data_IF_153961739366
#
_entry.id   IF_153961739366
#
_cell.length_a   1.000
_cell.length_b   1.000
_cell.length_c   1.000
_cell.angle_alpha   90.00
_cell.angle_beta   90.00
_cell.angle_gamma   90.00
#
_symmetry.space_group_name_H-M   'P 1'
#
loop_
_entity.id
_entity.type
_entity.pdbx_description
1 polymer ?
#
# COMPACT_ATOMS: atom_id res chain seq x y z
N UNK A 1 -9.34 -11.95 -9.94
CA UNK A 1 -8.25 -11.55 -8.83
C UNK A 1 -8.90 -10.72 -8.18
N UNK A 2 -9.25 -10.64 -7.14
CA UNK A 2 -9.73 -8.96 -6.40
C UNK A 2 -7.68 -8.82 -6.24
N UNK A 3 -7.09 -7.30 -6.26
CA UNK A 3 -6.66 -6.61 -5.67
C UNK A 3 -7.33 -6.59 -4.01
N UNK A 4 -7.34 -7.38 -3.21
CA UNK A 4 -7.45 -7.34 -1.82
C UNK A 4 -6.02 -6.56 -1.04
N UNK A 5 -6.03 -5.07 -1.15
CA UNK A 5 -5.63 -4.77 -0.19
C UNK A 5 -5.89 -5.65 1.21
N UNK A 6 -4.54 -5.90 1.87
CA UNK A 6 -4.53 -6.64 3.22
C UNK A 6 -4.88 -5.90 4.08
N UNK A 7 -5.56 -6.13 5.63
CA UNK A 7 -5.31 -5.25 6.57
C UNK A 7 -3.89 -5.05 6.81
N UNK A 8 -3.57 -3.84 7.20
CA UNK A 8 -2.09 -3.71 7.13
C UNK A 8 -1.57 -4.12 7.97
N UNK A 9 -0.55 -5.05 8.08
CA UNK A 9 0.29 -5.89 8.61
C UNK A 9 0.84 -4.80 9.73
N UNK A 10 1.28 -5.56 10.94
CA UNK A 10 1.58 -5.24 12.07
C UNK A 10 3.35 -4.32 11.99
N UNK A 11 3.58 -4.56 11.13
CA UNK A 11 4.65 -3.82 10.44
C UNK A 11 4.39 -2.50 9.90
N UNK A 12 3.54 -2.74 9.12
CA UNK A 12 2.56 -1.24 8.55
C UNK A 12 1.93 -0.23 9.78
N UNK A 13 0.97 -0.88 10.37
CA UNK A 13 0.47 -0.13 11.15
C UNK A 13 2.01 0.19 12.09
N UNK A 14 2.92 -0.79 12.83
CA UNK A 14 3.97 -0.04 13.19
C UNK A 14 4.97 1.57 12.06
N UNK A 15 5.01 1.42 11.63
CA UNK A 15 5.36 2.06 10.32
C UNK A 15 4.44 3.73 10.32
N UNK A 16 3.21 3.10 10.08
CA UNK A 16 1.65 4.05 10.25
C UNK A 16 2.44 4.89 11.30
N UNK A 17 2.76 4.08 12.76
CA UNK A 17 2.39 4.76 13.50
C UNK A 17 3.93 5.23 13.92
N UNK A 18 5.11 4.81 13.51
CA UNK A 18 6.30 5.15 13.31
C UNK A 18 6.03 6.74 12.81
N UNK A 19 5.74 6.46 11.47
CA UNK A 19 5.42 8.12 10.83
C UNK A 19 4.59 8.83 11.21
N UNK A 20 3.95 8.55 12.47
CA UNK A 20 3.34 9.54 13.07
C UNK A 20 3.78 9.98 14.06
N UNK A 21 4.55 9.11 14.99
CA UNK A 21 5.34 9.30 16.20
C UNK A 21 6.51 10.54 15.89
N UNK A 22 7.18 9.77 14.52
CA UNK A 22 8.56 10.97 13.95
C UNK A 22 7.82 12.15 13.69
N UNK A 23 6.65 12.20 13.65
CA UNK A 23 6.16 13.70 13.19
C UNK A 23 5.97 14.50 14.42
N UNK A 24 5.75 13.80 15.65
CA UNK A 24 5.63 15.09 16.61
C UNK A 24 6.04 15.37 18.14
N UNK A 25 7.96 14.80 18.27
CA UNK A 25 8.59 15.32 19.13
C UNK A 25 9.47 15.94 18.55
N UNK A 26 9.91 17.51 19.18
CA UNK A 26 11.11 18.33 18.85
C UNK A 26 11.23 18.91 17.68
N UNK A 27 10.51 19.37 17.02
CA UNK A 27 10.53 20.92 16.14
C UNK A 27 10.69 21.78 17.53
N UNK A 28 11.13 22.43 16.86
CA UNK A 28 11.07 23.90 18.14
C UNK A 28 9.93 24.98 17.35
N UNK A 29 8.84 24.81 18.38
CA UNK A 29 7.76 25.74 17.96
C UNK A 29 8.39 27.08 17.59
N UNK A 30 9.44 27.64 16.16
CA UNK A 30 9.53 28.43 15.86
C UNK A 30 7.91 28.96 15.19
N UNK A 31 7.22 30.24 16.20
CA UNK A 31 6.36 30.81 15.28
C UNK A 31 6.62 30.92 13.97
N UNK A 32 5.49 30.21 12.92
CA UNK A 32 5.22 30.46 11.78
C UNK A 32 5.73 32.03 11.41
N UNK A 33 7.08 32.27 11.14
CA UNK A 33 7.72 33.42 10.30
C UNK A 33 6.34 34.07 9.91
N UNK A 34 5.87 35.30 10.95
CA UNK A 34 4.78 35.80 10.24
C UNK A 34 5.08 35.83 8.54
N UNK A 35 3.97 36.05 7.48
CA UNK A 35 4.35 35.88 6.22
C UNK A 35 5.08 37.80 6.03
N UNK A 36 6.22 37.86 5.89
CA UNK A 36 7.36 38.69 5.67
C UNK A 36 6.36 39.99 4.73
N UNK A 37 5.64 40.42 5.01
CA UNK A 37 5.25 41.41 4.24
C UNK A 37 5.91 42.10 3.50
N UNK A 38 5.88 42.21 2.08
CA UNK A 38 6.57 42.89 1.53
C UNK A 38 7.34 43.96 1.63
N UNK A 39 8.60 44.52 2.14
CA UNK A 39 8.00 46.13 2.88
C UNK A 39 7.16 46.95 1.54
N UNK A 40 6.55 48.19 2.21
CA UNK A 40 6.38 49.23 1.40
C UNK A 40 6.66 49.57 0.44
N UNK A 41 6.23 49.87 -0.52
CA UNK A 41 7.53 50.81 -1.46
C UNK A 41 7.72 51.67 -1.22
N UNK A 42 8.98 52.10 -0.85
CA UNK A 42 9.11 53.59 -0.43
C UNK A 42 9.12 54.53 -2.10
N UNK A 43 9.41 53.77 -3.20
CA UNK A 43 9.77 54.51 -4.40
C UNK A 43 8.83 53.87 -5.43
N UNK A 44 7.88 54.77 -6.32
CA UNK A 44 7.58 54.17 -7.61
C UNK A 44 8.10 53.08 -8.44
N UNK A 45 8.96 53.45 -8.70
CA UNK A 45 9.68 52.50 -9.34
C UNK A 45 9.56 51.01 -8.82
N UNK A 46 9.80 51.32 -7.49
CA UNK A 46 9.29 49.89 -6.96
C UNK A 46 8.22 49.51 -7.04
N UNK A 47 7.21 50.73 -6.62
CA UNK A 47 5.50 50.04 -6.91
C UNK A 47 5.10 49.39 -7.65
N UNK A 48 5.61 50.06 -9.29
CA UNK A 48 5.48 48.81 -10.56
C UNK A 48 6.01 47.99 -10.56
N UNK A 49 7.21 47.16 -9.74
CA UNK A 49 7.94 45.78 -9.74
C UNK A 49 7.33 45.67 -9.05
N UNK A 50 6.73 45.34 -7.78
CA UNK A 50 5.98 44.89 -6.76
C UNK A 50 4.66 44.40 -7.71
N UNK A 51 3.95 45.34 -8.36
CA UNK A 51 2.49 45.05 -9.08
C UNK A 51 2.61 44.37 -10.41
N UNK A 52 3.87 44.54 -11.02
CA UNK A 52 4.24 43.45 -12.20
C UNK A 52 4.59 41.92 -11.44
N UNK A 53 5.35 41.52 -10.29
CA UNK A 53 5.63 40.55 -9.94
C UNK A 53 4.40 40.03 -9.04
N UNK A 54 3.21 40.61 -8.94
CA UNK A 54 2.18 40.08 -8.62
C UNK A 54 1.26 39.78 -9.51
N UNK A 55 0.92 40.27 -10.31
CA UNK A 55 0.10 39.97 -11.87
C UNK A 55 1.29 38.84 -12.47
N UNK A 56 2.84 38.75 -12.37
CA UNK A 56 2.92 37.07 -12.77
C UNK A 56 2.59 36.02 -11.85
N UNK A 57 2.84 36.56 -10.68
CA UNK A 57 2.38 34.87 -9.50
C UNK A 57 0.95 34.93 -9.96
N UNK A 58 -0.01 35.76 -10.32
CA UNK A 58 -1.85 35.43 -10.36
C UNK A 58 -1.58 34.56 -11.81
N UNK A 59 -0.26 34.87 -12.62
CA UNK A 59 -0.59 34.55 -14.19
C UNK A 59 -0.16 32.88 -14.25
N UNK A 60 1.01 32.62 -13.01
CA UNK A 60 1.44 31.08 -12.94
C UNK A 60 0.59 30.93 -11.99
N UNK A 61 -0.12 31.00 -11.19
CA UNK A 61 -0.71 30.42 -9.94
C UNK A 61 -2.53 30.12 -10.56
N UNK A 62 -2.89 31.03 -11.77
CA UNK A 62 -4.08 30.28 -12.58
C UNK A 62 -3.81 29.48 -13.66
N UNK A 63 -2.54 29.51 -13.92
CA UNK A 63 -1.68 28.01 -15.17
C UNK A 63 -1.89 26.89 -14.14
N UNK A 64 -1.01 27.05 -12.98
CA UNK A 64 -1.08 25.94 -11.99
C UNK A 64 -2.58 25.44 -11.71
N UNK A 65 -3.33 26.31 -11.62
CA UNK A 65 -5.07 25.68 -10.85
C UNK A 65 -5.81 25.13 -12.10
N UNK A 66 -5.21 26.00 -13.82
CA UNK A 66 -5.97 24.99 -15.00
C UNK A 66 -5.46 23.77 -14.73
N UNK A 67 -3.95 23.71 -14.76
CA UNK A 67 -3.27 22.36 -14.93
C UNK A 67 -3.84 21.42 -13.75
N UNK A 68 -4.15 21.46 -12.67
CA UNK A 68 -4.66 20.47 -11.43
C UNK A 68 -6.12 20.63 -11.88
N UNK A 69 -6.92 21.67 -12.24
CA UNK A 69 -8.34 20.84 -12.93
C UNK A 69 -8.23 20.04 -13.91
N UNK A 70 -7.27 20.29 -14.63
CA UNK A 70 -7.12 19.03 -15.99
C UNK A 70 -6.68 17.71 -15.51
N UNK A 71 -5.57 17.75 -14.61
CA UNK A 71 -4.99 16.62 -14.28
C UNK A 71 -6.23 16.21 -13.39
N UNK A 72 -6.89 16.60 -12.72
CA UNK A 72 -7.96 15.70 -11.44
C UNK A 72 -9.22 15.44 -12.54
N UNK A 73 -9.72 15.93 -13.67
CA UNK A 73 -10.54 15.35 -14.72
C UNK A 73 -10.28 13.85 -15.33
N UNK A 74 -8.56 14.55 -15.57
CA UNK A 74 -8.13 13.00 -16.02
C UNK A 74 -8.06 11.53 -15.01
N UNK A 75 -7.57 12.16 -13.98
CA UNK A 75 -7.88 11.23 -13.25
C UNK A 75 -9.27 10.38 -12.85
N UNK A 76 -10.18 11.44 -12.84
CA UNK A 76 -11.66 10.96 -12.59
C UNK A 76 -12.11 10.55 -13.43
N UNK A 77 -12.09 10.41 -14.63
CA UNK A 77 -11.66 9.66 -15.80
C UNK A 77 -11.45 8.59 -16.13
N UNK A 78 -10.49 8.47 -15.56
CA UNK A 78 -9.59 6.87 -15.15
C UNK A 78 -10.06 5.82 -14.25
N UNK A 79 -10.35 7.26 -12.86
CA UNK A 79 -11.26 6.02 -11.98
C UNK A 79 -12.30 5.51 -12.41
N UNK A 80 -12.98 6.23 -12.97
CA UNK A 80 -14.47 5.68 -13.70
C UNK A 80 -14.47 4.71 -14.65
N UNK A 81 -13.64 4.80 -15.62
CA UNK A 81 -13.29 3.58 -16.70
C UNK A 81 -12.63 2.10 -15.97
N UNK A 82 -11.92 2.32 -14.89
CA UNK A 82 -11.19 1.48 -14.04
C UNK A 82 -12.84 0.88 -12.53
N UNK A 83 -13.52 1.77 -12.49
CA UNK A 83 -14.79 1.19 -11.83
C UNK A 83 -15.70 -0.05 -12.45
N UNK A 84 -15.72 0.93 -14.07
CA UNK A 84 -16.83 -0.01 -14.86
C UNK A 84 -16.15 -0.89 -15.49
N UNK A 85 -14.62 -1.06 -15.41
CA UNK A 85 -14.30 -2.40 -16.15
C UNK A 85 -13.86 -3.17 -15.32
N UNK A 86 -13.88 -3.16 -13.49
CA UNK A 86 -13.68 -3.68 -12.50
C UNK A 86 -15.28 -4.51 -12.49
N UNK A 87 -16.43 -3.50 -12.36
CA UNK A 87 -17.76 -4.22 -12.20
C UNK A 87 -17.64 -5.40 -14.12
N UNK A 88 -17.42 -5.25 -14.71
CA UNK A 88 -17.96 -6.04 -15.68
C UNK A 88 -16.95 -7.54 -15.53
N UNK A 89 -15.64 -7.10 -15.20
CA UNK A 89 -15.12 -8.44 -15.08
C UNK A 89 -15.44 -9.15 -13.56
N UNK A 90 -15.89 -8.00 -12.63
CA UNK A 90 -16.67 -9.14 -11.79
C UNK A 90 -17.66 -9.85 -11.65
N UNK A 91 -18.62 -9.38 -12.71
CA UNK A 91 -19.89 -9.83 -13.56
C UNK A 91 -19.09 -11.38 -14.30
N UNK A 92 -18.29 -11.20 -14.74
CA UNK A 92 -17.74 -12.05 -15.89
C UNK A 92 -16.99 -13.27 -15.52
N UNK A 93 -16.47 -12.57 -14.02
CA UNK A 93 -16.36 -13.71 -12.87
C UNK A 93 -17.12 -14.97 -12.75
N UNK A 94 -18.31 -14.07 -11.72
CA UNK A 94 -19.28 -14.72 -11.77
C UNK A 94 -20.21 -15.60 -12.38
N UNK A 95 -20.17 -14.50 -13.65
CA UNK A 95 -20.94 -15.80 -14.71
C UNK A 95 -20.24 -17.00 -15.18
N UNK A 96 -19.12 -17.15 -15.43
CA UNK A 96 -18.49 -18.01 -15.97
C UNK A 96 -18.29 -18.77 -14.33
N UNK A 97 -17.95 -18.72 -13.51
CA UNK A 97 -18.16 -19.34 -11.80
C UNK A 97 -19.24 -20.04 -11.78
N UNK A 98 -20.46 -19.70 -12.45
CA UNK A 98 -21.45 -20.35 -12.72
C UNK A 98 -21.93 -21.37 -13.76
N UNK A 99 -21.31 -20.99 -14.95
CA UNK A 99 -21.20 -21.83 -15.44
C UNK A 99 -20.64 -22.80 -15.44
N UNK A 100 -19.51 -22.67 -14.53
CA UNK A 100 -18.27 -24.08 -14.14
C UNK A 100 -19.30 -24.86 -13.15
N UNK A 101 -20.00 -24.44 -12.29
CA UNK A 101 -21.01 -25.14 -11.41
C UNK A 101 -21.67 -26.04 -12.10
N UNK A 102 -22.85 -25.25 -13.01
CA UNK A 102 -23.54 -26.43 -13.86
C UNK A 102 -22.93 -27.49 -14.74
N UNK A 103 -21.66 -27.29 -14.81
CA UNK A 103 -21.08 -27.85 -15.66
C UNK A 103 -20.09 -29.23 -15.10
N UNK A 104 -20.06 -28.83 -13.84
CA UNK A 104 -19.78 -29.75 -12.82
C UNK A 104 -20.57 -31.11 -12.52
N UNK A 105 -19.72 -32.56 -13.40
CA UNK A 105 -20.70 -33.59 -12.61
C UNK A 105 -21.19 -33.64 -11.10
N UNK A 106 -22.30 -34.02 -10.76
CA UNK A 106 -22.11 -33.74 -9.75
C UNK A 106 -21.85 -35.47 -8.77
N UNK A 107 -21.50 -36.40 -9.81
CA UNK A 107 -20.89 -38.05 -9.23
C UNK A 107 -22.31 -38.61 -9.18
N UNK A 108 -23.59 -38.37 -9.15
CA UNK A 108 -24.56 -39.41 -8.75
C UNK A 108 -24.70 -40.88 -9.53
N UNK A 109 -23.81 -40.70 -10.73
CA UNK A 109 -23.72 -42.17 -11.15
C UNK A 109 -23.07 -43.34 -10.61
N UNK A 110 -24.22 -44.13 -10.09
CA UNK A 110 -22.97 -45.65 -9.82
C UNK A 110 -22.32 -46.18 -10.84
N UNK A 111 -20.91 -45.93 -10.56
CA UNK A 111 -20.03 -47.23 -11.68
C UNK A 111 -20.30 -48.37 -11.59
N UNK A 112 -20.20 -48.65 -10.66
CA UNK A 112 -20.49 -50.30 -10.84
C UNK A 112 -21.78 -51.05 -10.96
N UNK A 113 -22.47 -50.20 -11.34
CA UNK A 113 -23.80 -50.51 -12.08
C UNK A 113 -24.32 -49.83 -12.75
N UNK A 114 -23.58 -49.15 -14.26
CA UNK A 114 -23.13 -48.82 -15.25
C UNK A 114 -24.31 -49.22 -16.53
N UNK A 115 -24.78 -50.29 -16.32
CA UNK A 115 -25.74 -50.88 -17.47
C UNK A 115 -26.98 -51.02 -16.44
N UNK A 116 -27.47 -51.06 -15.71
CA UNK A 116 -28.63 -50.56 -15.14
C UNK A 116 -28.88 -49.15 -15.03
N UNK A 117 -31.05 -49.30 -15.29
CA UNK A 117 -31.15 -48.09 -15.02
C UNK A 117 -31.62 -47.39 -13.35
N UNK A 118 -30.76 -45.74 -13.19
CA UNK A 118 -30.87 -45.10 -12.10
C UNK A 118 -31.59 -44.16 -12.16
N UNK A 119 -32.03 -44.10 -10.86
CA UNK A 119 -33.57 -43.07 -10.89
C UNK A 119 -32.65 -42.04 -9.70
N UNK A 120 -32.81 -40.92 -10.14
CA UNK A 120 -32.75 -40.01 -9.71
C UNK A 120 -33.89 -38.76 -9.14
N UNK A 121 -34.15 -39.29 -7.28
CA UNK A 121 -35.10 -37.82 -6.96
C UNK A 121 -34.40 -36.71 -6.81
N UNK A 122 -35.27 -35.58 -6.80
CA UNK A 122 -35.01 -34.21 -6.21
C UNK A 122 -34.41 -34.03 -4.88
N UNK A 123 -34.45 -34.57 -4.12
CA UNK A 123 -33.97 -35.03 -2.54
C UNK A 123 -32.55 -35.31 -3.08
N UNK A 124 -32.36 -36.08 -3.52
CA UNK A 124 -31.03 -36.95 -3.63
C UNK A 124 -30.26 -35.97 -4.37
N UNK A 125 -30.43 -35.33 -5.41
CA UNK A 125 -29.64 -34.34 -6.16
C UNK A 125 -29.64 -33.32 -5.55
N UNK A 126 -30.35 -32.88 -4.79
CA UNK A 126 -29.55 -31.31 -3.70
C UNK A 126 -28.96 -32.30 -2.96
N UNK A 127 -29.09 -33.15 -2.06
CA UNK A 127 -28.03 -33.51 -1.49
C UNK A 127 -26.68 -33.76 -2.09
N UNK A 128 -26.55 -34.11 -3.42
CA UNK A 128 -25.18 -34.14 -4.04
C UNK A 128 -24.73 -32.46 -4.43
N UNK A 129 -25.48 -31.47 -4.20
CA UNK A 129 -24.99 -30.71 -4.85
C UNK A 129 -24.46 -30.09 -3.55
N UNK A 130 -24.97 -30.14 -1.90
CA UNK A 130 -24.66 -29.63 -1.11
C UNK A 130 -23.42 -29.86 -0.63
N UNK A 131 -23.12 -31.57 -0.89
CA UNK A 131 -21.81 -31.85 -0.67
C UNK A 131 -20.67 -31.80 -1.35
N UNK A 132 -20.90 -31.19 -2.64
CA UNK A 132 -20.15 -30.31 -3.68
C UNK A 132 -19.77 -29.03 -3.57
N UNK A 133 -20.69 -28.55 -2.89
CA UNK A 133 -20.66 -27.07 -2.03
C UNK A 133 -19.17 -27.13 -1.17
N UNK A 134 -19.73 -28.03 -0.26
CA UNK A 134 -19.22 -28.35 1.01
C UNK A 134 -17.82 -28.92 0.78
N UNK A 135 -17.55 -29.75 0.34
CA UNK A 135 -16.37 -30.03 -0.50
C UNK A 135 -15.28 -28.73 -0.95
N UNK A 136 -16.07 -28.11 -2.33
CA UNK A 136 -15.39 -26.83 -2.62
C UNK A 136 -14.88 -25.55 -1.32
N UNK A 137 -16.22 -25.66 -0.27
CA UNK A 137 -15.45 -24.75 0.87
C UNK A 137 -14.37 -25.01 1.62
N UNK A 138 -14.45 -26.64 1.65
CA UNK A 138 -13.01 -27.51 2.86
C UNK A 138 -11.91 -26.74 1.91
N UNK A 139 -11.89 -27.20 0.64
CA UNK A 139 -10.64 -26.87 -0.30
C UNK A 139 -10.44 -25.06 -0.55
N UNK A 140 -11.16 -24.31 -0.10
CA UNK A 140 -11.22 -23.20 -0.06
C UNK A 140 -10.61 -22.48 1.02
N UNK A 141 -11.42 -23.16 2.40
CA UNK A 141 -10.34 -22.87 3.69
C UNK A 141 -9.41 -23.56 3.55
N UNK A 142 -8.90 -24.49 3.26
CA UNK A 142 -7.44 -25.30 3.15
C UNK A 142 -6.38 -24.26 2.77
N UNK A 143 -7.32 -23.89 1.18
CA UNK A 143 -6.19 -22.99 0.45
C UNK A 143 -5.92 -21.93 1.34
N UNK A 144 -7.05 -20.93 1.68
CA UNK A 144 -6.64 -19.79 2.57
C UNK A 144 -5.91 -19.74 4.08
N UNK A 145 -5.97 -21.31 4.44
CA UNK A 145 -5.19 -21.50 5.45
C UNK A 145 -3.28 -21.70 5.55
N UNK A 146 -3.28 -22.37 3.92
CA UNK A 146 -1.80 -22.14 3.61
C UNK A 146 -1.38 -20.77 3.27
N UNK A 147 -2.29 -20.05 2.59
CA UNK A 147 -1.78 -18.88 2.12
C UNK A 147 -1.65 -17.81 3.41
N UNK A 148 -2.95 -18.10 4.94
CA UNK A 148 -2.22 -17.13 5.78
C UNK A 148 -1.30 -17.36 6.74
N UNK A 149 -0.83 -18.88 6.30
CA UNK A 149 0.35 -19.31 7.14
C UNK A 149 1.77 -18.00 6.16
N UNK A 150 1.76 -18.42 4.78
CA UNK A 150 2.52 -18.26 3.94
C UNK A 150 2.93 -16.53 4.25
N UNK A 151 1.75 -15.53 4.35
CA UNK A 151 2.15 -14.84 5.02
C UNK A 151 2.66 -14.48 6.09
N UNK A 152 1.91 -14.71 7.49
CA UNK A 152 2.56 -14.77 7.92
C UNK A 152 4.09 -14.95 8.45
N UNK A 153 4.33 -16.03 7.52
CA UNK A 153 6.18 -16.40 7.93
C UNK A 153 6.63 -15.47 6.54
N UNK A 154 5.95 -15.11 5.90
CA UNK A 154 6.65 -13.54 5.04
C UNK A 154 7.10 -12.22 6.58
N UNK A 155 6.16 -11.96 6.89
CA UNK A 155 6.12 -10.84 7.70
C UNK A 155 6.69 -11.21 8.96
N UNK A 156 7.06 -12.04 9.31
CA UNK A 156 7.95 -12.80 10.78
C UNK A 156 9.50 -12.82 9.88
N UNK A 157 9.76 -13.00 9.04
CA UNK A 157 11.23 -12.66 8.02
C UNK A 157 11.13 -11.32 7.73
N UNK A 158 10.42 -11.09 7.38
CA UNK A 158 10.76 -9.05 7.17
C UNK A 158 11.17 -8.48 8.52
N UNK A 159 10.46 -8.59 9.28
CA UNK A 159 10.54 -8.21 11.10
C UNK A 159 11.88 -8.71 11.17
N UNK A 160 12.33 -9.99 11.02
CA UNK A 160 13.43 -10.43 11.36
C UNK A 160 15.25 -9.65 10.60
N UNK A 161 14.78 -9.35 9.40
CA UNK A 161 15.78 -8.88 8.71
C UNK A 161 15.52 -7.13 9.20
N UNK A 162 14.33 -6.85 9.62
CA UNK A 162 14.81 -5.56 10.20
C UNK A 162 15.33 -5.41 11.26
N UNK A 163 15.24 -6.36 12.49
CA UNK A 163 15.80 -5.95 13.57
C UNK A 163 17.17 -6.57 13.46
N UNK A 164 17.46 -7.28 12.34
CA UNK A 164 19.29 -7.95 11.88
C UNK A 164 19.79 -6.71 11.25
N UNK A 165 19.16 -5.70 10.55
CA UNK A 165 19.51 -4.69 10.09
C UNK A 165 20.14 -3.36 11.10
N UNK A 166 18.73 -3.31 12.13
CA UNK A 166 19.35 -2.74 13.11
C UNK A 166 20.66 -2.88 13.97
N UNK A 167 19.97 -3.70 14.31
CA UNK A 167 21.61 -5.16 15.43
C UNK A 167 23.12 -4.26 14.43
N UNK A 168 23.15 -4.57 13.25
CA UNK A 168 23.97 -4.63 12.25
C UNK A 168 24.84 -2.86 12.08
N UNK A 169 23.64 -1.87 12.21
CA UNK A 169 23.92 -0.34 12.04
C UNK A 169 24.18 -0.20 13.37
N UNK A 170 23.85 -0.32 14.53
CA UNK A 170 24.04 -0.16 16.38
C UNK A 170 25.67 -1.24 16.24
N UNK A 171 26.39 -2.11 15.52
CA UNK A 171 27.38 -2.43 15.74
C UNK A 171 28.81 -2.03 14.74
N UNK A 172 27.85 -1.37 13.63
CA UNK A 172 28.80 -0.44 12.87
C UNK A 172 29.39 0.59 13.51
N UNK A 173 28.03 1.66 14.39
CA UNK A 173 28.57 3.16 14.87
C UNK A 173 29.00 2.59 15.91
N UNK A 174 29.45 1.45 17.18
CA UNK A 174 30.25 1.17 18.10
C UNK A 174 31.36 1.17 17.27
N UNK A 175 31.99 0.84 16.35
CA UNK A 175 32.81 0.48 15.63
C UNK A 175 33.97 1.78 15.58
N UNK A 176 32.78 2.83 15.17
CA UNK A 176 33.72 4.69 14.34
C UNK A 176 33.40 5.46 15.73
N UNK A 177 33.90 4.64 17.02
CA UNK A 177 33.72 5.74 18.10
C UNK A 177 35.08 4.96 18.95
N UNK A 178 36.29 5.67 18.86
CA UNK A 178 37.74 5.58 19.36
C UNK A 178 39.19 4.77 18.95
N UNK A 179 39.35 5.85 18.11
CA UNK A 179 41.21 5.34 17.97
C UNK A 179 41.68 7.20 18.13
N UNK A 180 41.65 6.98 19.65
CA UNK A 180 42.56 8.36 20.16
C UNK A 180 43.86 8.69 19.30
N UNK A 181 44.04 10.29 18.81
CA UNK A 181 44.85 10.47 17.89
C UNK A 181 46.38 10.32 18.84
N UNK A 182 47.51 10.00 18.32
CA UNK A 182 48.75 9.90 18.87
C UNK A 182 48.90 11.35 19.59
N UNK A 183 49.24 11.73 21.09
CA UNK A 183 50.24 13.02 21.59
C UNK A 183 51.06 13.66 20.52
N UNK A 184 50.90 14.98 20.16
CA UNK A 184 51.72 15.73 19.16
C UNK A 184 52.79 15.89 20.08
N UNK A 185 54.48 15.49 19.64
CA UNK A 185 55.53 15.89 20.33
C UNK A 185 55.85 17.43 20.03
N UNK A 186 55.69 18.14 21.27
CA UNK A 186 56.17 19.53 21.35
C UNK A 186 57.77 19.06 21.36
N UNK A 187 58.61 19.75 20.08
CA UNK A 187 59.95 19.58 20.22
C UNK A 187 60.11 21.17 20.45
N UNK A 188 60.46 20.90 22.09
CA UNK A 188 61.58 22.27 22.98
C UNK A 188 61.64 21.98 24.20
N UNK A 189 63.52 21.54 24.03
CA UNK A 189 64.27 22.08 25.12
C UNK A 189 65.58 21.58 25.25
N UNK A 190 66.39 22.26 24.03
CA UNK A 190 67.61 21.80 24.29
C UNK A 190 68.29 23.53 24.25
N UNK A 191 68.54 23.79 25.40
CA UNK A 191 69.58 24.78 25.83
C UNK A 191 69.76 24.78 27.06
#
# INVERSE_FOLDING_TARGET
MPFLAGPPTGGEIAALQRIRHTQEEDRPITPPEAPTRPAAPTTARGFRRQVRAARLRQSLLRRNVESFIRAGEQLLDENNLLKHENAFLKETVKTEQRRRKHGKPLGLLNKEHAGQAQFFSPARIQAARERADELDAQKQQKAAQVEGFELRRAVQKDQKAVTLAERKAARAEGRCGTIPPPPEATAEARS
#
